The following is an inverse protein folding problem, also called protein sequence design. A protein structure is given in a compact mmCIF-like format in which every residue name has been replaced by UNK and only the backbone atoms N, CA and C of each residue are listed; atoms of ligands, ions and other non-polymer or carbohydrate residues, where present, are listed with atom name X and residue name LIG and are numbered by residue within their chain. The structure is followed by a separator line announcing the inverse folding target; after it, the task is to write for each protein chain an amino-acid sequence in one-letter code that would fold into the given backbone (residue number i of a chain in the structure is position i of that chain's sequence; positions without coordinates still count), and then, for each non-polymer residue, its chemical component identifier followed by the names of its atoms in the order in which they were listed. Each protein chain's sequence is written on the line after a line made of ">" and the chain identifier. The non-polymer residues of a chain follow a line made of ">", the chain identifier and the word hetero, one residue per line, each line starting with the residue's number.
data_IF_700544625851
#
_entry.id   IF_700544625851
#
_cell.length_a   1.000
_cell.length_b   1.000
_cell.length_c   1.000
_cell.angle_alpha   90.00
_cell.angle_beta   90.00
_cell.angle_gamma   90.00
#
_symmetry.space_group_name_H-M   'P 1'
#
loop_
_entity.id
_entity.type
_entity.pdbx_description
1 polymer ?
#
# COMPACT_ATOMS: atom_id res chain seq x y z
N UNK A 1 1.55 -12.19 -15.03
CA UNK A 1 3.27 -12.81 -14.34
C UNK A 1 3.93 -11.59 -14.28
N UNK A 2 4.42 -11.30 -12.87
CA UNK A 2 5.27 -10.00 -12.78
C UNK A 2 6.94 -11.00 -12.81
N UNK A 3 7.36 -10.05 -13.95
CA UNK A 3 8.70 -9.94 -14.18
C UNK A 3 9.96 -9.58 -12.70
N UNK A 4 11.18 -9.74 -11.97
CA UNK A 4 11.36 -9.49 -11.23
C UNK A 4 13.19 -9.15 -11.69
N UNK A 5 13.13 -9.92 -13.07
CA UNK A 5 14.85 -10.12 -13.90
C UNK A 5 15.33 -8.05 -14.31
N UNK A 6 14.69 -7.35 -13.85
CA UNK A 6 15.20 -5.57 -14.10
C UNK A 6 16.66 -5.77 -12.89
N UNK A 7 17.92 -5.50 -13.87
CA UNK A 7 18.89 -5.39 -12.96
C UNK A 7 18.64 -4.31 -12.17
N UNK A 8 18.38 -2.84 -12.11
CA UNK A 8 18.33 -1.92 -11.68
C UNK A 8 17.54 -1.93 -10.47
N UNK A 9 16.15 -2.95 -10.13
CA UNK A 9 15.33 -2.96 -9.74
C UNK A 9 15.87 -4.04 -8.58
N UNK A 10 16.50 -5.16 -9.17
CA UNK A 10 17.28 -6.11 -8.19
C UNK A 10 18.38 -5.06 -7.31
N UNK A 11 19.02 -4.63 -7.65
CA UNK A 11 20.15 -3.73 -7.45
C UNK A 11 19.60 -2.64 -6.49
N UNK A 12 18.32 -1.52 -6.36
CA UNK A 12 17.85 -0.87 -5.79
C UNK A 12 17.45 -1.58 -4.28
N UNK A 13 16.72 -2.58 -4.38
CA UNK A 13 15.99 -3.37 -3.48
C UNK A 13 17.11 -4.03 -2.37
N UNK A 14 18.37 -4.57 -3.47
CA UNK A 14 19.65 -5.24 -2.09
C UNK A 14 20.23 -3.78 -1.73
N UNK A 15 20.66 -3.07 -2.35
CA UNK A 15 21.01 -1.83 -1.56
C UNK A 15 20.21 -1.10 -0.75
N UNK A 16 18.73 -1.11 -0.85
CA UNK A 16 17.90 -1.30 0.17
C UNK A 16 18.36 -2.16 1.71
N UNK A 17 18.38 -3.57 1.14
CA UNK A 17 18.58 -4.25 2.01
C UNK A 17 19.85 -4.11 2.77
N UNK A 18 21.16 -3.40 2.12
CA UNK A 18 22.37 -3.73 2.53
C UNK A 18 22.32 -2.45 3.68
N UNK A 19 21.63 -1.21 3.28
CA UNK A 19 21.49 0.06 4.00
C UNK A 19 21.08 -0.26 5.28
N UNK A 20 19.83 -1.17 5.66
CA UNK A 20 19.01 -1.24 6.37
C UNK A 20 19.06 -2.44 6.96
N UNK A 21 19.94 -3.73 6.79
CA UNK A 21 19.65 -4.45 7.45
C UNK A 21 18.39 -5.16 7.65
N UNK A 22 17.27 -5.09 6.55
CA UNK A 22 15.59 -5.34 7.04
C UNK A 22 15.84 -6.42 5.75
N UNK A 23 15.07 -7.47 6.15
CA UNK A 23 14.77 -8.60 5.40
C UNK A 23 13.09 -7.89 4.14
N UNK A 24 13.78 -7.92 2.96
CA UNK A 24 12.49 -7.59 2.28
C UNK A 24 12.39 -8.85 1.30
N UNK A 25 10.84 -9.02 1.11
CA UNK A 25 9.74 -9.70 0.43
C UNK A 25 9.25 -9.40 -0.38
N UNK A 26 9.29 -9.83 -1.46
CA UNK A 26 8.25 -9.47 -3.08
C UNK A 26 7.24 -10.54 -2.59
N UNK A 27 5.52 -9.95 -3.34
CA UNK A 27 4.57 -11.44 -3.37
C UNK A 27 3.64 -10.83 -4.48
N UNK A 28 3.41 -11.45 -5.16
CA UNK A 28 2.77 -11.95 -6.29
C UNK A 28 1.14 -11.32 -5.75
N UNK A 29 0.01 -11.11 -6.94
CA UNK A 29 -1.28 -10.78 -6.30
C UNK A 29 -1.92 -12.26 -6.41
N UNK A 30 -1.38 -13.17 -5.81
CA UNK A 30 -1.45 -14.21 -5.36
C UNK A 30 -1.51 -14.60 -3.73
N UNK A 31 -0.39 -13.60 -3.57
CA UNK A 31 0.13 -13.92 -2.32
C UNK A 31 1.62 -15.06 -2.12
N UNK A 32 1.97 -15.46 -3.12
CA UNK A 32 2.99 -15.87 -3.25
C UNK A 32 3.82 -15.27 -3.59
N UNK A 33 5.25 -15.73 -2.42
CA UNK A 33 6.71 -14.70 -2.53
C UNK A 33 7.48 -15.73 -3.76
N UNK A 34 7.74 -13.87 -4.33
CA UNK A 34 8.19 -14.44 -6.14
C UNK A 34 9.85 -14.10 -5.20
N UNK A 35 10.24 -13.39 -4.66
CA UNK A 35 11.68 -12.89 -4.55
C UNK A 35 11.52 -12.13 -2.69
N UNK A 36 12.85 -12.82 -2.45
CA UNK A 36 13.64 -12.23 -1.19
C UNK A 36 14.83 -11.41 -0.58
N UNK A 37 15.16 -10.70 -0.04
CA UNK A 37 17.06 -10.64 0.09
C UNK A 37 16.47 -10.23 1.25
N UNK A 38 17.63 -10.46 2.70
CA UNK A 38 18.29 -12.07 2.25
C UNK A 38 17.19 -12.97 2.26
N UNK A 39 17.71 -13.90 1.11
CA UNK A 39 16.73 -15.18 1.01
C UNK A 39 16.79 -15.88 2.61
N UNK A 40 17.84 -16.01 3.29
CA UNK A 40 17.85 -16.48 4.68
C UNK A 40 16.31 -15.68 5.90
N UNK A 41 15.89 -16.08 6.51
CA UNK A 41 15.13 -15.90 7.58
C UNK A 41 15.85 -15.54 8.68
N UNK A 42 15.64 -14.18 9.19
CA UNK A 42 16.33 -14.19 10.92
C UNK A 42 16.09 -15.48 11.44
N UNK A 43 16.67 -15.75 12.70
CA UNK A 43 16.83 -17.01 13.71
C UNK A 43 15.34 -17.26 14.14
N UNK A 44 15.41 -16.30 14.65
CA UNK A 44 13.48 -16.73 14.95
C UNK A 44 12.60 -17.29 14.45
N UNK A 45 12.61 -16.57 13.36
CA UNK A 45 11.93 -16.74 12.06
C UNK A 45 12.41 -18.20 11.31
N UNK A 46 13.24 -18.57 11.04
CA UNK A 46 13.43 -19.98 11.03
C UNK A 46 13.13 -20.83 11.38
N UNK A 47 13.63 -20.93 12.61
CA UNK A 47 13.19 -21.44 13.50
C UNK A 47 11.61 -22.01 14.12
N UNK A 48 11.09 -21.08 14.28
CA UNK A 48 9.30 -21.00 14.22
C UNK A 48 8.92 -21.67 12.85
N UNK A 49 9.69 -21.24 11.88
CA UNK A 49 8.37 -21.32 10.16
C UNK A 49 8.90 -23.10 10.26
N UNK A 50 9.87 -23.66 10.97
CA UNK A 50 9.85 -25.16 11.01
C UNK A 50 8.44 -25.86 11.68
N UNK A 51 8.01 -25.44 12.45
CA UNK A 51 6.34 -25.84 12.61
C UNK A 51 5.78 -25.60 12.03
N UNK A 52 5.10 -26.37 11.61
CA UNK A 52 3.68 -26.35 10.23
C UNK A 52 2.51 -25.80 10.68
N UNK A 53 2.24 -26.00 11.95
CA UNK A 53 1.09 -25.01 12.39
C UNK A 53 1.95 -23.05 12.29
N UNK A 54 2.53 -22.80 13.12
CA UNK A 54 3.22 -21.64 12.98
C UNK A 54 3.55 -20.92 11.65
N UNK A 55 3.93 -21.74 10.99
CA UNK A 55 4.19 -21.08 9.26
C UNK A 55 2.88 -21.22 8.19
N UNK A 56 1.57 -22.10 8.66
CA UNK A 56 0.61 -21.86 8.15
C UNK A 56 -0.31 -20.17 8.96
N UNK A 57 -0.11 -20.08 9.75
CA UNK A 57 -0.25 -18.79 10.86
C UNK A 57 0.35 -17.28 10.30
N UNK A 58 2.03 -17.53 9.89
CA UNK A 58 2.76 -16.59 9.21
C UNK A 58 1.91 -16.43 7.82
N UNK A 59 1.62 -17.50 6.63
CA UNK A 59 1.05 -17.28 5.30
C UNK A 59 -0.52 -16.32 5.82
N UNK A 60 -1.18 -16.63 6.65
CA UNK A 60 -2.66 -16.19 6.75
C UNK A 60 -2.09 -14.62 7.29
N UNK A 61 -1.17 -14.81 7.90
CA UNK A 61 -0.85 -13.20 8.26
C UNK A 61 -0.63 -12.17 7.69
N UNK A 62 0.29 -12.84 6.98
CA UNK A 62 0.62 -11.75 5.27
C UNK A 62 -0.27 -12.17 4.16
N UNK A 63 -1.16 -12.74 4.29
CA UNK A 63 -2.25 -13.12 3.34
C UNK A 63 -3.43 -11.68 3.40
N UNK A 64 -3.58 -11.79 5.06
CA UNK A 64 -5.32 -11.21 5.77
C UNK A 64 -4.14 -9.44 5.54
N UNK A 65 -2.97 -9.07 6.19
CA UNK A 65 -2.56 -7.76 5.09
C UNK A 65 -2.52 -7.67 4.10
N UNK A 66 -2.07 -8.23 3.24
CA UNK A 66 -2.14 -8.33 1.44
C UNK A 66 -3.17 -7.66 1.22
N UNK A 67 -4.69 -8.43 1.53
CA UNK A 67 -5.71 -8.14 1.25
C UNK A 67 -6.48 -6.95 2.32
N UNK A 68 -5.48 -6.36 3.11
CA UNK A 68 -5.68 -5.15 3.75
C UNK A 68 -5.24 -3.88 2.95
N UNK A 69 -4.33 -4.40 2.41
CA UNK A 69 -3.16 -3.16 1.64
C UNK A 69 -3.78 -2.80 0.04
N UNK A 70 -4.58 -4.19 -0.69
CA UNK A 70 -4.79 -4.02 -1.92
C UNK A 70 -6.44 -3.36 -2.10
N UNK A 71 -7.38 -3.66 -0.71
CA UNK A 71 -8.48 -2.62 -0.45
C UNK A 71 -7.82 -1.32 -0.43
N UNK A 72 -7.21 -0.85 0.73
CA UNK A 72 -7.25 0.68 1.52
C UNK A 72 -6.05 1.26 -0.15
N UNK A 73 -5.20 0.53 -0.86
CA UNK A 73 -4.26 0.80 -1.53
C UNK A 73 -2.98 1.67 -1.01
N UNK A 74 -3.17 1.52 0.16
CA UNK A 74 -1.93 2.22 1.03
C UNK A 74 -1.12 0.99 2.00
N UNK A 75 0.52 2.52 2.15
CA UNK A 75 0.71 0.82 2.60
C UNK A 75 0.91 1.06 4.11
N UNK A 76 1.01 -0.54 5.03
CA UNK A 76 0.25 -0.66 5.99
C UNK A 76 1.67 -1.20 7.21
N UNK A 77 2.19 -0.63 8.24
CA UNK A 77 2.70 -1.31 9.41
C UNK A 77 1.81 -1.93 10.04
N UNK A 78 2.39 -3.31 10.17
CA UNK A 78 1.63 -4.19 11.60
C UNK A 78 2.28 -4.67 11.99
N UNK A 79 2.30 -5.61 13.62
CA UNK A 79 2.53 -6.40 13.64
C UNK A 79 2.19 -7.82 13.63
N UNK A 80 3.02 -8.73 12.95
CA UNK A 80 2.56 -10.30 12.67
C UNK A 80 2.19 -10.95 14.08
N UNK A 81 1.53 -12.24 13.69
CA UNK A 81 0.99 -12.95 15.10
C UNK A 81 1.91 -13.52 15.73
N UNK A 82 3.54 -13.51 15.49
CA UNK A 82 4.17 -13.46 16.37
C UNK A 82 4.62 -12.55 17.17
N UNK A 83 4.22 -11.18 17.04
CA UNK A 83 4.39 -9.73 17.44
C UNK A 83 5.61 -9.02 16.91
N UNK A 84 6.40 -9.63 15.96
CA UNK A 84 7.34 -9.07 14.91
C UNK A 84 6.66 -8.22 14.47
N UNK A 85 7.56 -6.77 14.12
CA UNK A 85 7.02 -5.73 13.40
C UNK A 85 7.40 -5.81 12.35
N UNK A 86 6.52 -5.70 11.27
CA UNK A 86 6.30 -5.88 9.37
C UNK A 86 5.72 -4.27 8.78
N UNK A 87 6.20 -4.29 7.63
CA UNK A 87 5.66 -3.08 7.17
C UNK A 87 5.76 -3.55 5.43
N UNK A 88 4.30 -2.95 5.16
CA UNK A 88 3.62 -3.80 3.81
C UNK A 88 3.12 -2.57 2.92
N UNK A 89 3.78 -2.88 1.52
CA UNK A 89 3.44 -1.64 0.44
C UNK A 89 3.15 -2.42 -1.12
N UNK A 90 2.15 -1.57 -1.66
CA UNK A 90 1.55 -1.92 -2.57
C UNK A 90 2.97 -1.45 -3.78
N UNK A 91 3.06 -2.58 -4.81
CA UNK A 91 3.56 -2.48 -6.67
C UNK A 91 2.97 -1.87 -7.43
N UNK A 92 3.06 -0.94 -7.70
CA UNK A 92 2.14 -0.68 -9.37
C UNK A 92 2.45 -0.59 -10.71
N UNK A 93 2.17 -1.18 -11.41
CA UNK A 93 2.04 -1.17 -13.40
C UNK A 93 0.72 -0.63 -13.36
N UNK A 94 1.46 0.79 -14.59
CA UNK A 94 0.08 1.56 -15.03
C UNK A 94 -0.95 1.24 -14.12
N UNK A 95 -1.24 1.76 -12.72
CA UNK A 95 -1.55 2.30 -11.42
C UNK A 95 -2.71 1.04 -11.07
N UNK A 96 -2.05 0.45 -11.77
CA UNK A 96 -2.77 -1.57 -10.92
C UNK A 96 -1.71 -2.03 -9.94
N UNK A 97 -2.20 -2.53 -8.98
CA UNK A 97 -1.26 -3.21 -7.88
C UNK A 97 -1.09 -4.87 -8.49
N UNK A 98 0.12 -4.52 -9.10
CA UNK A 98 1.06 -6.02 -9.44
C UNK A 98 2.00 -7.41 -8.29
N UNK A 99 1.77 -6.05 -7.15
CA UNK A 99 2.91 -7.13 -6.68
C UNK A 99 3.11 -6.47 -5.26
N UNK A 100 3.06 -6.92 -3.94
CA UNK A 100 3.24 -5.96 -2.40
C UNK A 100 4.78 -6.19 -2.19
N UNK A 101 5.58 -5.13 -1.71
CA UNK A 101 6.84 -5.52 -0.81
C UNK A 101 6.67 -5.34 0.45
N UNK A 102 6.76 -6.68 1.55
CA UNK A 102 6.98 -6.59 2.49
C UNK A 102 8.63 -6.25 3.18
N UNK A 103 8.81 -5.18 3.79
CA UNK A 103 10.01 -5.18 4.70
C UNK A 103 9.69 -5.91 6.29
N UNK A 104 10.18 -6.62 7.28
CA UNK A 104 10.11 -7.05 8.38
C UNK A 104 10.99 -8.05 9.14
N UNK A 105 10.41 -8.74 10.06
CA UNK A 105 11.31 -9.40 10.97
C UNK A 105 11.73 -9.01 11.73
N UNK A 106 11.12 -7.32 11.96
CA UNK A 106 12.07 -6.27 12.99
C UNK A 106 11.10 -6.31 14.44
N UNK A 107 12.26 -6.48 15.42
CA UNK A 107 12.04 -6.16 16.76
C UNK A 107 12.85 -4.98 17.18
N UNK A 108 12.16 -4.22 18.10
CA UNK A 108 13.05 -3.51 19.03
C UNK A 108 13.56 -3.59 20.04
N UNK A 109 14.24 -4.61 20.36
CA UNK A 109 14.85 -5.02 21.88
C UNK A 109 14.64 -4.79 23.12
N UNK A 110 12.62 -4.71 22.98
CA UNK A 110 12.35 -4.51 24.92
C UNK A 110 12.11 -5.49 25.17
N UNK A 111 12.13 -5.57 26.63
CA UNK A 111 11.91 -6.88 27.34
C UNK A 111 10.40 -6.73 27.46
N UNK A 112 9.32 -5.96 27.35
CA UNK A 112 8.29 -6.00 27.00
C UNK A 112 7.50 -7.07 25.72
N UNK A 113 8.30 -6.72 24.81
CA UNK A 113 8.20 -7.28 23.52
C UNK A 113 8.39 -8.77 23.82
N UNK A 114 9.92 -9.35 23.92
CA UNK A 114 10.66 -10.40 24.49
C UNK A 114 9.57 -10.92 25.08
N UNK A 115 9.02 -10.86 26.12
CA UNK A 115 7.78 -11.63 27.09
C UNK A 115 6.95 -12.06 26.52
N UNK A 116 6.44 -11.09 25.34
CA UNK A 116 4.89 -11.19 24.99
C UNK A 116 5.56 -12.50 23.87
N UNK A 117 6.55 -12.18 22.90
CA UNK A 117 6.93 -13.36 21.87
C UNK A 117 7.11 -14.82 22.45
N UNK A 118 8.23 -14.21 23.88
CA UNK A 118 8.13 -16.31 24.22
C UNK A 118 6.85 -16.70 24.42
N UNK A 119 5.88 -15.81 25.43
CA UNK A 119 4.56 -16.56 25.92
C UNK A 119 4.17 -17.19 24.47
N UNK A 120 4.27 -16.09 23.62
CA UNK A 120 3.66 -17.14 22.29
C UNK A 120 4.46 -18.44 21.88
N UNK A 121 5.98 -17.75 22.11
CA UNK A 121 6.73 -19.52 21.30
C UNK A 121 6.38 -20.58 22.23
N UNK A 122 6.04 -20.43 23.26
CA UNK A 122 5.77 -21.51 24.27
C UNK A 122 4.59 -21.82 24.11
N UNK A 123 3.78 -22.53 23.71
CA UNK A 123 2.45 -22.53 22.69
C UNK A 123 3.25 -23.42 21.65
N UNK A 124 3.84 -23.41 21.55
CA UNK A 124 4.52 -24.11 20.38
C UNK A 124 5.76 -25.31 20.50
N UNK A 125 5.82 -25.19 22.08
CA UNK A 125 6.98 -25.93 22.24
C UNK A 125 8.36 -25.55 22.61
N UNK A 126 8.71 -24.27 22.61
CA UNK A 126 9.85 -23.48 22.55
C UNK A 126 9.84 -22.79 23.85
N UNK A 127 11.17 -23.28 24.64
CA UNK A 127 11.38 -23.05 26.21
C UNK A 127 11.98 -21.75 25.77
N UNK A 128 11.67 -20.78 27.24
CA UNK A 128 12.05 -19.34 26.99
C UNK A 128 13.40 -19.22 27.38
N UNK A 129 14.26 -20.54 27.20
CA UNK A 129 16.12 -19.94 27.12
C UNK A 129 16.45 -20.19 25.83
N UNK A 130 15.71 -20.73 24.97
CA UNK A 130 15.85 -21.22 23.68
C UNK A 130 15.19 -19.82 22.70
N UNK A 131 14.07 -19.49 23.51
CA UNK A 131 13.30 -18.04 22.64
C UNK A 131 14.37 -17.15 22.76
N UNK A 132 15.04 -16.39 23.94
CA UNK A 132 15.86 -16.25 24.51
C UNK A 132 17.35 -15.77 23.34
N UNK A 133 18.12 -16.72 23.38
CA UNK A 133 18.76 -17.29 22.55
C UNK A 133 18.56 -16.50 20.65
N UNK A 134 17.39 -17.12 20.22
CA UNK A 134 16.81 -16.94 19.25
C UNK A 134 16.56 -14.97 18.95
N UNK A 135 16.00 -14.69 19.88
CA UNK A 135 15.46 -13.48 19.68
C UNK A 135 16.75 -12.21 20.36
N UNK A 136 18.01 -12.87 20.83
CA UNK A 136 19.31 -11.87 20.57
C UNK A 136 20.21 -12.04 19.35
N UNK A 137 20.11 -12.86 18.95
CA UNK A 137 20.50 -12.94 17.68
C UNK A 137 19.85 -12.41 16.79
N UNK A 138 18.57 -11.24 17.06
CA UNK A 138 17.64 -10.63 16.17
C UNK A 138 18.52 -9.65 15.49
N UNK A 139 18.19 -8.31 14.58
CA UNK A 139 18.66 -7.15 15.04
C UNK A 139 17.52 -6.54 15.37
N UNK A 140 18.17 -5.60 16.26
CA UNK A 140 16.83 -4.74 17.12
C UNK A 140 17.31 -3.49 16.26
N UNK A 141 15.77 -2.91 16.34
CA UNK A 141 15.65 -1.58 15.66
C UNK A 141 15.18 -0.48 16.58
N UNK A 142 15.92 0.32 16.57
CA UNK A 142 15.17 1.66 17.18
C UNK A 142 13.82 2.26 16.70
N UNK A 143 12.80 3.07 16.88
CA UNK A 143 11.76 2.75 16.34
C UNK A 143 11.97 4.25 15.16
N UNK A 144 12.50 5.03 15.28
CA UNK A 144 12.57 5.91 14.73
C UNK A 144 13.73 5.14 13.08
N UNK A 145 14.33 4.34 12.92
CA UNK A 145 15.17 3.57 12.53
C UNK A 145 14.15 2.47 11.49
N UNK A 146 13.03 2.25 12.26
CA UNK A 146 11.76 1.56 11.46
C UNK A 146 11.10 2.73 10.66
N UNK A 147 10.55 3.55 10.86
CA UNK A 147 10.26 4.26 10.71
C UNK A 147 10.75 5.29 9.69
N UNK A 148 12.06 4.97 9.27
CA UNK A 148 13.11 5.78 8.18
C UNK A 148 13.19 5.21 6.51
N UNK A 149 13.53 3.51 7.40
CA UNK A 149 13.12 2.47 6.09
C UNK A 149 11.71 2.50 5.24
N UNK A 150 10.75 2.61 6.40
CA UNK A 150 9.68 2.69 5.61
C UNK A 150 9.52 3.72 4.75
N UNK A 151 9.85 4.92 5.02
CA UNK A 151 9.82 6.29 4.10
C UNK A 151 10.58 5.87 3.31
N UNK A 152 12.15 5.74 2.99
CA UNK A 152 12.93 5.16 1.90
C UNK A 152 12.55 4.16 1.40
N UNK A 153 11.53 3.27 1.92
CA UNK A 153 11.06 2.01 1.16
C UNK A 153 9.80 2.60 -0.01
N UNK A 154 9.08 3.51 0.93
CA UNK A 154 7.88 4.18 -0.36
C UNK A 154 8.63 4.95 -1.62
N UNK A 155 9.64 5.57 -0.89
CA UNK A 155 9.94 6.37 -2.18
C UNK A 155 11.52 5.96 -3.06
N UNK A 156 11.47 4.64 -2.68
CA UNK A 156 12.23 3.55 -3.75
C UNK A 156 10.88 3.03 -4.66
N UNK A 157 10.27 2.50 -3.83
CA UNK A 157 8.22 2.16 -4.68
C UNK A 157 8.11 3.40 -5.89
N UNK A 158 8.02 4.50 -5.11
CA UNK A 158 7.41 5.81 -6.02
C UNK A 158 8.70 5.88 -7.23
N UNK A 159 9.87 5.56 -6.87
CA UNK A 159 11.08 5.52 -8.11
C UNK A 159 11.04 3.96 -9.27
N UNK A 160 10.13 3.30 -8.91
CA UNK A 160 10.32 2.02 -9.43
C UNK A 160 9.12 2.20 -10.39
N UNK A 161 7.98 2.75 -9.80
CA UNK A 161 6.27 3.48 -10.18
C UNK A 161 7.44 4.14 -11.93
N UNK A 162 7.86 5.00 -11.47
CA UNK A 162 8.05 6.32 -12.41
C UNK A 162 9.20 6.07 -13.30
N UNK A 163 9.97 5.23 -13.40
CA UNK A 163 11.63 4.72 -14.20
C UNK A 163 10.44 3.58 -14.85
N UNK A 164 9.61 3.13 -14.43
CA UNK A 164 8.70 1.97 -15.18
C UNK A 164 9.59 0.60 -15.03
N UNK A 165 10.19 0.64 -14.13
CA UNK A 165 11.28 -0.43 -13.90
C UNK A 165 10.76 -1.97 -13.66
N UNK A 166 9.34 -2.18 -13.31
CA UNK A 166 8.67 -3.08 -13.50
C UNK A 166 8.18 -3.66 -15.09
N UNK A 167 8.27 -4.89 -15.48
CA UNK A 167 7.80 -5.83 -16.55
C UNK A 167 6.64 -6.94 -15.87
N UNK A 168 5.51 -6.36 -16.73
CA UNK A 168 4.50 -7.53 -16.37
C UNK A 168 4.06 -7.77 -17.41
N UNK A 169 4.53 -9.09 -17.29
CA UNK A 169 3.83 -10.35 -18.84
C UNK A 169 3.00 -10.26 -19.64
N UNK A 170 1.79 -10.00 -18.26
CA UNK A 170 0.19 -10.18 -18.65
C UNK A 170 -0.22 -9.97 -17.17
N UNK A 171 -1.43 -9.10 -16.98
CA UNK A 171 -2.16 -8.32 -16.43
C UNK A 171 -3.31 -9.83 -16.78
N UNK A 172 -3.83 -9.82 -15.01
CA UNK A 172 -5.08 -11.16 -14.99
C UNK A 172 -6.30 -10.05 -15.02
N UNK A 173 -7.49 -11.35 -15.36
CA UNK A 173 -8.52 -10.43 -15.42
C UNK A 173 -9.01 -8.83 -14.81
N UNK A 174 -8.92 -9.49 -13.46
CA UNK A 174 -9.44 -8.23 -12.58
C UNK A 174 -8.66 -7.04 -12.94
N UNK A 175 -7.52 -7.15 -12.81
CA UNK A 175 -6.05 -6.57 -12.87
C UNK A 175 -6.51 -5.53 -14.90
N UNK A 176 -6.31 -5.94 -15.25
CA UNK A 176 -7.18 -5.94 -16.96
C UNK A 176 -8.09 -4.99 -16.62
N UNK A 177 -9.50 -5.28 -15.95
CA UNK A 177 -10.34 -4.27 -15.57
C UNK A 177 -10.38 -3.11 -15.09
N UNK A 178 -9.35 -3.00 -13.47
CA UNK A 178 -9.02 -1.69 -13.66
C UNK A 178 -8.50 -1.18 -14.20
N UNK A 179 -7.81 -1.59 -14.95
CA UNK A 179 -7.02 -0.51 -15.30
C UNK A 179 -7.78 0.06 -17.01
N UNK A 180 -8.58 -0.54 -17.29
CA UNK A 180 -9.66 -0.28 -18.05
C UNK A 180 -10.66 0.88 -18.03
N UNK A 181 -11.04 0.45 -16.28
CA UNK A 181 -11.71 1.38 -15.90
C UNK A 181 -10.95 2.83 -15.03
N UNK A 182 -9.50 2.13 -15.17
CA UNK A 182 -8.84 4.01 -14.82
C UNK A 182 -8.70 4.40 -15.86
N UNK A 183 -7.92 3.75 -17.01
CA UNK A 183 -8.13 4.39 -18.28
C UNK A 183 -8.98 4.99 -18.85
N UNK A 184 -10.34 4.75 -18.79
CA UNK A 184 -11.97 5.27 -19.23
C UNK A 184 -12.90 6.02 -18.31
N UNK A 185 -12.40 6.27 -16.99
CA UNK A 185 -13.00 6.81 -15.72
C UNK A 185 -13.67 7.80 -16.46
N UNK A 186 -13.99 8.60 -17.28
CA UNK A 186 -14.89 9.56 -17.97
C UNK A 186 -16.03 9.41 -18.35
N UNK A 187 -15.66 7.48 -19.16
CA UNK A 187 -16.69 7.17 -20.02
C UNK A 187 -17.90 6.25 -19.59
N UNK A 188 -18.53 5.35 -20.18
CA UNK A 188 -19.34 4.73 -19.73
C UNK A 188 -18.78 3.36 -19.27
N UNK A 189 -18.99 3.35 -18.20
CA UNK A 189 -18.35 1.90 -17.38
C UNK A 189 -19.53 0.94 -16.70
N UNK A 190 -20.42 0.94 -17.39
CA UNK A 190 -22.00 0.14 -17.22
C UNK A 190 -21.35 -1.53 -16.80
N UNK A 191 -22.03 -1.93 -16.10
CA UNK A 191 -22.33 -3.51 -15.93
C UNK A 191 -22.01 -4.20 -17.46
N UNK A 192 -23.34 -4.08 -18.38
CA UNK A 192 -23.31 -4.33 -19.37
C UNK A 192 -22.03 -4.33 -20.51
N UNK A 193 -21.21 -2.95 -20.35
CA UNK A 193 -20.49 -2.19 -20.89
C UNK A 193 -19.20 -3.42 -20.73
N UNK A 194 -18.68 -3.04 -19.61
CA UNK A 194 -17.90 -3.88 -18.62
C UNK A 194 -18.21 -5.69 -18.92
N UNK A 195 -18.61 -6.05 -19.22
CA UNK A 195 -19.52 -7.60 -19.61
C UNK A 195 -18.89 -7.58 -20.82
N UNK A 196 -19.58 -6.99 -21.63
CA UNK A 196 -19.70 -7.04 -23.21
C UNK A 196 -17.66 -7.19 -23.78
N UNK A 197 -16.74 -5.82 -23.15
CA UNK A 197 -15.82 -5.54 -23.38
C UNK A 197 -15.00 -7.19 -23.35
N UNK A 198 -14.82 -8.07 -21.48
CA UNK A 198 -14.06 -8.45 -21.01
C UNK A 198 -14.86 -9.81 -21.64
N UNK A 199 -15.78 -9.99 -22.47
CA UNK A 199 -16.43 -11.19 -22.62
C UNK A 199 -16.77 -12.07 -21.25
N UNK A 200 -16.94 -11.44 -20.38
CA UNK A 200 -17.52 -12.32 -19.49
C UNK A 200 -18.81 -12.27 -18.55
N UNK A 201 -19.76 -12.96 -17.81
CA UNK A 201 -20.79 -12.63 -17.37
C UNK A 201 -20.76 -11.96 -16.26
N UNK A 202 -21.77 -11.00 -15.76
CA UNK A 202 -22.48 -10.38 -14.31
C UNK A 202 -21.76 -11.40 -13.26
N UNK A 203 -22.55 -12.01 -13.06
CA UNK A 203 -22.04 -13.21 -11.57
C UNK A 203 -20.18 -12.92 -11.83
N UNK A 204 -19.75 -13.41 -12.44
CA UNK A 204 -18.18 -13.17 -12.94
C UNK A 204 -17.57 -12.07 -12.31
N UNK A 205 -18.18 -10.50 -13.22
CA UNK A 205 -17.43 -9.46 -13.13
C UNK A 205 -18.12 -9.28 -11.45
N UNK A 206 -19.21 -9.57 -10.86
CA UNK A 206 -19.46 -9.27 -9.53
C UNK A 206 -18.70 -10.29 -8.61
N UNK A 207 -18.25 -11.40 -8.86
CA UNK A 207 -17.39 -12.05 -7.59
C UNK A 207 -15.59 -11.70 -8.04
N UNK A 208 -15.35 -11.15 -9.17
CA UNK A 208 -14.14 -10.59 -9.51
C UNK A 208 -13.97 -9.31 -8.36
N UNK A 209 -15.28 -8.77 -8.56
CA UNK A 209 -15.16 -7.07 -7.35
C UNK A 209 -15.39 -7.16 -6.32
N UNK A 210 -15.95 -8.27 -6.17
CA UNK A 210 -16.01 -8.53 -4.52
C UNK A 210 -14.78 -9.49 -3.86
N UNK A 211 -14.55 -10.41 -4.32
CA UNK A 211 -12.68 -10.88 -4.41
C UNK A 211 -11.57 -10.15 -3.64
N UNK A 212 -11.16 -9.18 -5.65
CA UNK A 212 -10.18 -8.47 -4.89
C UNK A 212 -10.32 -7.15 -5.02
N UNK A 213 -11.76 -6.32 -5.05
CA UNK A 213 -12.02 -4.85 -4.48
C UNK A 213 -12.73 -4.99 -3.25
N UNK A 214 -13.27 -5.83 -2.39
CA UNK A 214 -14.56 -5.86 -1.79
C UNK A 214 -15.59 -4.60 -1.55
N UNK A 215 -16.05 -4.46 -2.61
CA UNK A 215 -16.92 -3.83 -3.03
C UNK A 215 -17.83 -3.80 -4.07
N UNK A 216 -18.86 -3.38 -4.60
CA UNK A 216 -19.23 -3.62 -5.72
C UNK A 216 -18.95 -2.71 -6.99
N UNK A 217 -19.60 -3.34 -8.10
CA UNK A 217 -18.63 -2.48 -9.52
C UNK A 217 -19.20 -1.16 -9.38
N UNK A 218 -20.25 -0.48 -9.35
CA UNK A 218 -20.51 0.91 -8.89
C UNK A 218 -20.19 1.39 -7.89
N UNK A 219 -20.13 0.63 -6.85
CA UNK A 219 -19.25 1.49 -5.48
C UNK A 219 -17.61 2.14 -5.69
N UNK A 220 -17.21 0.55 -6.26
CA UNK A 220 -15.70 0.67 -7.30
C UNK A 220 -15.26 2.05 -7.92
N UNK A 221 -16.04 2.16 -9.21
CA UNK A 221 -16.05 3.43 -10.13
C UNK A 221 -16.31 4.49 -9.48
N UNK A 222 -17.67 4.43 -8.45
CA UNK A 222 -17.97 6.29 -7.65
C UNK A 222 -16.73 6.34 -7.04
N UNK A 223 -16.22 5.36 -6.22
CA UNK A 223 -15.12 5.46 -5.69
C UNK A 223 -13.92 6.36 -6.32
N UNK A 224 -13.07 5.67 -7.25
CA UNK A 224 -12.14 6.14 -7.81
C UNK A 224 -12.35 7.38 -9.03
N UNK A 225 -13.52 7.90 -9.35
CA UNK A 225 -13.81 9.02 -9.69
C UNK A 225 -14.02 9.99 -8.50
N UNK A 226 -14.74 10.07 -7.54
CA UNK A 226 -14.34 11.03 -6.50
C UNK A 226 -13.15 11.00 -6.26
N UNK A 227 -12.12 9.72 -5.88
CA UNK A 227 -10.79 10.00 -5.64
C UNK A 227 -10.07 11.18 -6.93
N UNK A 228 -10.64 10.94 -7.87
CA UNK A 228 -9.58 11.61 -9.16
C UNK A 228 -10.18 12.78 -9.08
N UNK A 229 -11.19 13.15 -8.69
CA UNK A 229 -11.80 14.94 -8.75
C UNK A 229 -11.15 15.19 -7.29
N UNK A 230 -10.98 14.71 -6.19
CA UNK A 230 -10.65 15.23 -5.17
C UNK A 230 -9.12 15.44 -6.00
N UNK A 231 -8.04 15.06 -6.66
CA UNK A 231 -6.80 14.65 -7.15
C UNK A 231 -6.55 16.16 -8.22
N UNK A 232 -7.77 16.15 -8.93
CA UNK A 232 -7.58 18.01 -9.92
C UNK A 232 -8.13 18.50 -9.22
N UNK A 233 -9.17 18.88 -7.94
CA UNK A 233 -9.42 19.92 -6.87
C UNK A 233 -7.97 20.31 -6.38
N UNK A 234 -7.21 19.84 -6.32
CA UNK A 234 -5.87 19.84 -5.32
C UNK A 234 -4.92 20.57 -6.43
N UNK A 235 -4.62 20.16 -8.22
CA UNK A 235 -4.03 20.19 -8.13
C UNK A 235 -4.16 21.43 -9.50
N UNK A 236 -5.22 21.59 -9.96
CA UNK A 236 -5.68 22.22 -11.16
C UNK A 236 -6.52 23.77 -10.71
N UNK A 237 -7.08 24.50 -11.19
CA UNK A 237 -7.78 25.91 -11.00
C UNK A 237 -8.99 25.39 -11.80
N UNK A 238 -9.25 24.36 -12.58
CA UNK A 238 -10.64 23.97 -13.04
C UNK A 238 -12.05 24.14 -12.46
N UNK A 239 -13.13 24.49 -13.03
CA UNK A 239 -13.90 24.78 -12.45
C UNK A 239 -14.25 23.37 -11.64
N UNK A 240 -15.36 23.33 -10.86
CA UNK A 240 -15.85 22.05 -9.70
C UNK A 240 -16.76 21.22 -10.84
N UNK A 241 -17.71 21.95 -11.95
CA UNK A 241 -18.57 21.46 -12.72
C UNK A 241 -17.94 20.87 -13.86
N UNK A 242 -16.71 21.07 -14.36
CA UNK A 242 -15.57 20.90 -15.35
C UNK A 242 -15.24 19.74 -15.11
N UNK A 243 -15.24 19.62 -13.78
CA UNK A 243 -14.20 18.43 -13.32
C UNK A 243 -15.18 17.15 -12.94
N UNK A 244 -16.15 17.40 -12.39
CA UNK A 244 -17.09 16.63 -12.25
C UNK A 244 -17.26 15.77 -13.48
N UNK A 245 -18.01 16.70 -14.58
CA UNK A 245 -17.69 16.08 -16.18
C UNK A 245 -16.64 15.19 -16.22
N UNK A 246 -15.47 15.66 -16.55
CA UNK A 246 -14.37 14.90 -16.59
C UNK A 246 -13.95 13.96 -15.60
N UNK A 247 -14.29 13.20 -14.56
CA UNK A 247 -14.41 12.17 -14.05
C UNK A 247 -16.19 11.54 -14.10
N UNK A 248 -16.76 11.96 -15.29
CA UNK A 248 -17.94 10.72 -15.67
C UNK A 248 -19.36 11.09 -14.86
N UNK A 249 -18.96 12.06 -14.14
CA UNK A 249 -20.35 12.67 -13.61
C UNK A 249 -20.97 13.28 -14.24
N UNK A 250 -22.09 12.75 -14.51
CA UNK A 250 -23.14 13.58 -15.55
C UNK A 250 -24.22 14.70 -14.68
N UNK A 251 -24.56 14.08 -13.12
CA UNK A 251 -25.00 15.20 -12.58
C UNK A 251 -24.32 15.74 -11.70
N UNK A 252 -23.87 17.35 -11.66
CA UNK A 252 -23.04 17.88 -10.36
C UNK A 252 -23.96 17.40 -9.17
N UNK A 253 -25.20 17.62 -9.36
CA UNK A 253 -26.06 17.38 -7.66
C UNK A 253 -25.43 16.01 -6.73
N UNK A 254 -25.70 15.18 -7.63
CA UNK A 254 -25.35 13.52 -7.63
C UNK A 254 -23.48 13.83 -6.82
N UNK A 255 -22.86 14.19 -7.98
CA UNK A 255 -21.42 14.04 -7.54
C UNK A 255 -21.24 15.27 -5.99
N UNK A 256 -21.62 16.36 -6.07
CA UNK A 256 -21.68 16.86 -5.22
C UNK A 256 -21.87 16.38 -3.20
N UNK A 257 -23.24 15.87 -3.61
CA UNK A 257 -23.70 14.40 -2.79
C UNK A 257 -22.57 13.48 -2.23
N UNK A 258 -21.95 12.92 -3.31
CA UNK A 258 -21.32 12.01 -3.05
C UNK A 258 -20.23 12.25 -2.71
N UNK A 259 -19.23 13.65 -2.85
CA UNK A 259 -18.29 14.01 -2.57
C UNK A 259 -18.45 14.47 -1.04
N UNK A 260 -19.32 14.81 -1.19
CA UNK A 260 -19.78 15.41 0.52
C UNK A 260 -19.84 14.28 1.56
N UNK A 261 -20.18 13.10 1.03
CA UNK A 261 -20.31 11.75 1.51
C UNK A 261 -19.08 11.05 2.20
N UNK A 262 -17.96 11.65 1.02
CA UNK A 262 -16.61 11.03 0.97
C UNK A 262 -15.46 11.84 2.07
N UNK A 263 -16.01 13.61 2.03
CA UNK A 263 -14.76 14.14 2.76
C UNK A 263 -15.59 15.26 3.57
N UNK A 264 -16.91 14.76 4.06
CA UNK A 264 -17.69 15.84 5.13
C UNK A 264 -17.42 17.04 4.96
N UNK A 265 -17.17 17.77 3.33
CA UNK A 265 -17.28 19.22 3.01
C UNK A 265 -17.68 18.97 1.41
N UNK A 266 -18.25 20.52 0.90
CA UNK A 266 -18.39 19.94 -0.50
C UNK A 266 -17.12 20.45 -1.17
N UNK A 267 -17.27 19.43 -3.14
CA UNK A 267 -16.21 20.12 -3.57
C UNK A 267 -15.54 21.63 -3.31
N UNK A 268 -16.55 22.13 -3.69
CA UNK A 268 -16.05 24.63 -3.27
C UNK A 268 -15.35 24.36 -1.74
N UNK A 269 -15.83 24.26 -0.81
CA UNK A 269 -15.72 24.39 0.86
C UNK A 269 -14.28 23.30 0.49
N UNK A 270 -13.87 22.11 0.04
CA UNK A 270 -12.98 21.13 -0.08
C UNK A 270 -11.94 22.25 -0.55
N UNK A 271 -12.02 23.26 -1.54
CA UNK A 271 -10.83 24.00 -2.52
C UNK A 271 -10.80 24.89 -1.63
N UNK A 272 -11.59 25.86 -1.23
CA UNK A 272 -11.41 26.78 -0.02
C UNK A 272 -10.56 26.62 1.02
N UNK A 273 -10.65 25.73 1.29
CA UNK A 273 -9.87 25.18 2.32
C UNK A 273 -8.42 24.75 2.18
N UNK A 274 -8.06 24.11 0.77
CA UNK A 274 -6.53 23.98 0.35
C UNK A 274 -6.31 25.71 0.05
N UNK A 275 -7.05 26.50 -0.32
CA UNK A 275 -6.27 27.95 -0.64
C UNK A 275 -6.04 28.40 0.98
N UNK A 276 -6.74 28.30 1.59
CA UNK A 276 -6.71 28.89 2.84
C UNK A 276 -5.30 28.49 3.61
N UNK A 277 -5.51 27.13 3.25
CA UNK A 277 -3.98 26.35 4.17
C UNK A 277 -2.74 26.98 3.65
N UNK A 278 -2.37 27.14 2.36
CA UNK A 278 -1.91 27.44 1.33
C UNK A 278 -1.56 28.99 1.72
N UNK A 279 -2.03 29.47 1.83
CA UNK A 279 -1.62 31.38 2.06
C UNK A 279 -0.77 31.02 3.66
N UNK A 280 -1.62 30.83 4.47
CA UNK A 280 -1.17 30.45 5.89
C UNK A 280 0.37 30.00 6.05
N UNK A 281 1.31 29.20 5.10
CA UNK A 281 2.61 28.78 5.37
C UNK A 281 3.86 30.33 4.50
N UNK A 282 3.01 30.52 3.56
CA UNK A 282 3.44 32.06 2.88
C UNK A 282 4.01 32.86 4.12
N UNK A 283 2.94 33.71 4.99
CA UNK A 283 2.77 34.07 5.82
C UNK A 283 3.73 34.60 7.04
N UNK A 284 4.12 33.03 7.11
CA UNK A 284 4.53 32.76 8.15
C UNK A 284 6.73 32.97 7.70
N UNK A 285 6.56 32.35 6.41
CA UNK A 285 7.81 32.57 5.67
C UNK A 285 8.33 34.07 5.64
N UNK A 286 7.49 34.88 5.57
CA UNK A 286 7.79 36.71 5.30
C UNK A 286 8.46 37.10 6.61
N UNK A 287 7.51 36.76 7.58
CA UNK A 287 7.32 37.55 8.96
C UNK A 287 8.82 36.99 9.58
N UNK A 288 9.72 35.62 9.36
CA UNK A 288 10.90 35.58 9.66
C UNK A 288 12.23 35.90 9.20
N UNK A 289 12.31 36.77 7.95
CA UNK A 289 12.99 36.96 7.39
C UNK A 289 13.17 38.65 7.67
N UNK A 290 12.42 39.19 8.30
CA UNK A 290 12.35 40.60 8.63
C UNK A 290 12.83 41.17 10.31
N UNK A 291 13.39 39.61 11.16
CA UNK A 291 13.59 39.84 12.41
C UNK A 291 15.10 39.70 12.37
N UNK A 292 15.60 39.59 11.38
CA UNK A 292 17.23 39.23 11.12
C UNK A 292 18.08 40.16 11.01
N UNK A 293 17.55 41.44 10.74
CA UNK A 293 18.05 42.94 10.28
C UNK A 293 18.30 43.98 11.23
N UNK A 294 18.20 43.79 12.66
CA UNK A 294 18.16 45.00 13.59
C UNK A 294 19.00 43.85 14.74
N UNK A 295 20.32 43.98 14.73
CA UNK A 295 20.88 43.33 16.05
C UNK A 295 22.17 43.46 15.42
#
# INVERSE_FOLDING_TARGET
>A
MLNLKNAGLTELLNDFCTLTDMKLCIFDTDYQECASTPIKLYPFCARMRKIAEFDSRCRSCDEAHMQICRRTRKPLQYQCHAGLTEYLAPLYYEGVIVAFVCIGQATYGMDAEFHKIAQYAAQFGICEEECHELYDMQIHYAPRTIQAACRILDACISHIYHQRMLEVRSLDTAQQIEKYINDNIAWDLSIEHLCAHFSISRAELYQLFHTNFNASVADYIRSKRIAMAEQLIRTTSMQISEIAANVGFFDYNYFSKVFHRKFSVSPREYRKKLEDNGTGQEKTAEQGKSNTKKA
#
